data_IF_344692387349
#
_entry.id   IF_344692387349
#
_cell.length_a   1.000
_cell.length_b   1.000
_cell.length_c   1.000
_cell.angle_alpha   90.00
_cell.angle_beta   90.00
_cell.angle_gamma   90.00
#
_symmetry.space_group_name_H-M   'P 1'
#
loop_
_entity.id
_entity.type
_entity.pdbx_description
1 polymer ?
#
# COMPACT_ATOMS: atom_id res chain seq x y z
N UNK A 1 -102.41 23.90 -22.14
CA UNK A 1 -101.39 23.64 -22.81
C UNK A 1 -100.12 23.56 -21.82
N UNK A 2 -99.46 22.20 -21.59
CA UNK A 2 -99.32 21.49 -20.21
C UNK A 2 -98.05 21.95 -19.54
N UNK A 3 -98.04 22.21 -18.39
CA UNK A 3 -96.90 22.71 -17.93
C UNK A 3 -96.77 21.56 -16.51
N UNK A 4 -96.77 20.10 -16.37
CA UNK A 4 -96.90 19.61 -15.42
C UNK A 4 -96.12 18.13 -15.78
N UNK A 5 -94.26 18.31 -16.73
CA UNK A 5 -93.94 17.07 -16.89
C UNK A 5 -91.81 17.72 -16.83
N UNK A 6 -91.85 18.91 -16.23
CA UNK A 6 -90.57 19.48 -15.91
C UNK A 6 -89.94 19.61 -14.53
N UNK A 7 -90.63 18.81 -13.64
CA UNK A 7 -90.64 19.27 -11.87
C UNK A 7 -90.30 18.02 -11.19
N UNK A 8 -90.43 16.74 -12.27
CA UNK A 8 -89.81 15.91 -11.32
C UNK A 8 -88.40 15.78 -11.91
N UNK A 9 -87.71 16.35 -12.97
CA UNK A 9 -86.28 16.22 -12.53
C UNK A 9 -85.27 17.26 -11.61
N UNK A 10 -85.92 17.95 -10.95
CA UNK A 10 -85.09 19.15 -10.11
C UNK A 10 -85.02 18.35 -8.62
N UNK A 11 -85.83 17.82 -8.34
CA UNK A 11 -85.95 17.26 -6.64
C UNK A 11 -85.11 15.90 -6.59
N UNK A 12 -84.32 15.10 -7.11
CA UNK A 12 -83.71 13.87 -6.97
C UNK A 12 -82.35 14.67 -6.41
N UNK A 13 -82.23 15.29 -5.19
CA UNK A 13 -80.90 15.37 -4.60
C UNK A 13 -80.32 14.38 -4.45
N UNK A 14 -81.08 12.93 -4.16
CA UNK A 14 -80.91 11.69 -3.66
C UNK A 14 -79.97 11.14 -4.80
N UNK A 15 -80.46 11.50 -6.14
CA UNK A 15 -79.64 11.02 -7.41
C UNK A 15 -77.82 11.59 -7.01
N UNK A 16 -77.99 13.09 -6.85
CA UNK A 16 -76.79 13.90 -7.11
C UNK A 16 -75.81 13.21 -6.13
N UNK A 17 -76.15 13.42 -5.02
CA UNK A 17 -75.52 12.82 -3.72
C UNK A 17 -75.10 11.02 -4.04
N UNK A 18 -76.04 10.12 -4.33
CA UNK A 18 -75.30 8.84 -4.89
C UNK A 18 -74.17 9.26 -5.92
N UNK A 19 -74.26 10.25 -7.09
CA UNK A 19 -73.00 10.32 -7.69
C UNK A 19 -72.13 11.02 -7.35
N UNK A 20 -72.02 11.85 -6.68
CA UNK A 20 -71.04 12.69 -5.71
C UNK A 20 -70.17 11.49 -5.31
N UNK A 21 -71.17 10.65 -4.28
CA UNK A 21 -70.51 9.83 -3.34
C UNK A 21 -69.93 8.83 -4.25
N UNK A 22 -70.15 8.53 -5.56
CA UNK A 22 -69.48 7.33 -5.89
C UNK A 22 -68.63 7.68 -6.65
N UNK A 23 -68.13 9.35 -7.52
CA UNK A 23 -66.88 10.01 -7.72
C UNK A 23 -65.69 10.12 -6.61
N UNK A 24 -66.76 10.60 -5.70
CA UNK A 24 -65.50 10.75 -4.14
C UNK A 24 -64.97 9.10 -3.57
N UNK A 25 -66.19 8.39 -3.64
CA UNK A 25 -65.28 6.86 -3.54
C UNK A 25 -64.16 6.32 -4.75
N UNK A 26 -64.89 6.78 -6.00
CA UNK A 26 -63.32 6.71 -6.96
C UNK A 26 -62.70 7.26 -6.48
N UNK A 27 -62.54 8.39 -6.49
CA UNK A 27 -61.28 9.46 -6.48
C UNK A 27 -59.97 8.62 -5.32
N UNK A 28 -60.81 8.27 -4.00
CA UNK A 28 -60.37 7.82 -2.75
C UNK A 28 -59.85 6.38 -3.34
N UNK A 29 -60.04 5.58 -3.67
CA UNK A 29 -60.05 4.57 -4.26
C UNK A 29 -58.41 4.49 -5.03
N UNK A 30 -58.86 5.18 -6.78
CA UNK A 30 -57.69 5.30 -7.11
C UNK A 30 -56.35 6.18 -6.36
N UNK A 31 -56.68 7.13 -5.67
CA UNK A 31 -55.24 7.59 -5.02
C UNK A 31 -55.06 6.72 -3.87
N UNK A 32 -55.45 6.03 -3.30
CA UNK A 32 -55.27 4.49 -2.50
C UNK A 32 -54.45 3.57 -3.23
N UNK A 33 -55.10 3.39 -4.26
CA UNK A 33 -54.88 2.55 -5.61
C UNK A 33 -53.12 2.90 -6.23
N UNK A 34 -52.63 4.09 -6.32
CA UNK A 34 -51.81 4.86 -6.75
C UNK A 34 -50.99 4.58 -5.69
N UNK A 35 -50.87 5.27 -4.61
CA UNK A 35 -50.04 5.01 -3.57
C UNK A 35 -49.59 3.41 -2.82
N UNK A 36 -50.44 2.93 -2.87
CA UNK A 36 -49.52 1.43 -3.05
C UNK A 36 -49.04 0.95 -4.45
N UNK A 37 -49.25 1.44 -5.22
CA UNK A 37 -48.42 0.93 -6.45
C UNK A 37 -46.90 1.58 -6.63
N UNK A 38 -46.80 2.82 -5.92
CA UNK A 38 -45.71 3.61 -6.14
C UNK A 38 -45.00 2.90 -4.63
N UNK A 39 -45.52 2.26 -3.23
CA UNK A 39 -44.88 1.64 -2.37
C UNK A 39 -44.45 0.20 -2.97
N UNK A 40 -45.65 -0.16 -3.48
CA UNK A 40 -44.78 -2.15 -3.99
C UNK A 40 -43.79 -1.31 -5.38
N UNK A 41 -44.15 -0.81 -5.99
CA UNK A 41 -42.81 -0.43 -7.23
C UNK A 41 -41.50 0.15 -6.61
N UNK A 42 -41.26 0.95 -5.35
CA UNK A 42 -40.23 1.48 -4.79
C UNK A 42 -39.44 0.55 -3.78
N UNK A 43 -40.59 -0.79 -3.16
CA UNK A 43 -39.98 -1.72 -2.43
C UNK A 43 -39.28 -2.99 -3.46
N UNK A 44 -40.14 -2.80 -5.05
CA UNK A 44 -39.80 -3.58 -5.99
C UNK A 44 -37.81 -3.34 -6.18
N UNK A 45 -37.84 -1.92 -6.64
CA UNK A 45 -36.66 -1.55 -6.75
C UNK A 45 -35.42 -1.83 -5.69
N UNK A 46 -35.67 -1.29 -4.42
CA UNK A 46 -35.03 -1.55 -3.20
C UNK A 46 -34.52 -3.69 -3.29
N UNK A 47 -35.77 -3.86 -3.27
CA UNK A 47 -35.35 -5.64 -3.28
C UNK A 47 -34.32 -6.16 -4.29
N UNK A 48 -34.54 -5.50 -5.83
CA UNK A 48 -33.87 -6.17 -6.93
C UNK A 48 -32.69 -5.24 -6.79
N UNK A 49 -32.20 -3.83 -6.10
CA UNK A 49 -31.08 -3.58 -5.81
C UNK A 49 -30.23 -4.05 -4.83
N UNK A 50 -30.98 -4.79 -3.61
CA UNK A 50 -30.72 -5.23 -2.46
C UNK A 50 -29.58 -6.92 -3.26
N UNK A 51 -30.94 -7.65 -4.21
CA UNK A 51 -30.47 -9.02 -4.68
C UNK A 51 -29.22 -9.09 -5.45
N UNK A 52 -28.90 -7.79 -6.61
CA UNK A 52 -28.04 -7.68 -7.24
C UNK A 52 -27.01 -7.15 -6.19
N UNK A 53 -26.80 -6.49 -4.88
CA UNK A 53 -25.85 -6.26 -4.10
C UNK A 53 -25.23 -7.84 -3.94
N UNK A 54 -25.97 -8.01 -2.97
CA UNK A 54 -25.59 -9.77 -2.80
C UNK A 54 -25.29 -10.53 -4.04
N UNK A 55 -25.93 -10.35 -4.48
CA UNK A 55 -24.68 -11.66 -5.96
C UNK A 55 -23.77 -11.01 -6.09
N UNK A 56 -23.83 -9.57 -6.45
CA UNK A 56 -22.01 -9.23 -6.39
C UNK A 56 -21.22 -9.27 -5.11
N UNK A 57 -21.34 -9.46 -3.99
CA UNK A 57 -20.83 -9.99 -2.78
C UNK A 57 -20.26 -11.58 -3.19
N UNK A 58 -21.68 -12.46 -3.42
CA UNK A 58 -21.34 -13.62 -3.63
C UNK A 58 -20.36 -14.23 -4.76
N UNK A 59 -20.43 -12.98 -5.64
CA UNK A 59 -19.37 -14.00 -6.77
C UNK A 59 -18.15 -12.73 -7.11
N UNK A 60 -17.78 -12.12 -6.02
CA UNK A 60 -16.64 -11.57 -6.49
C UNK A 60 -15.48 -12.59 -5.75
N UNK A 61 -14.41 -13.14 -6.47
CA UNK A 61 -13.63 -13.75 -7.28
C UNK A 61 -11.91 -13.07 -7.38
N UNK A 62 -11.37 -12.98 -6.54
CA UNK A 62 -10.22 -12.31 -5.91
C UNK A 62 -9.43 -13.44 -5.83
N UNK A 63 -8.10 -13.73 -6.79
CA UNK A 63 -6.64 -15.24 -5.73
C UNK A 63 -6.05 -14.55 -5.78
N UNK A 64 -4.87 -14.11 -4.27
CA UNK A 64 -4.00 -13.85 -4.17
C UNK A 64 -3.11 -15.09 -4.90
N UNK A 65 -2.29 -15.06 -6.37
CA UNK A 65 -1.55 -15.74 -7.01
C UNK A 65 0.14 -16.14 -6.13
N UNK A 66 0.64 -15.09 -5.55
CA UNK A 66 1.88 -15.54 -5.11
C UNK A 66 2.34 -14.05 -4.64
N UNK A 67 3.52 -14.06 -3.76
CA UNK A 67 4.29 -13.71 -3.58
C UNK A 67 5.56 -13.54 -3.51
N UNK A 68 6.27 -12.22 -3.71
CA UNK A 68 7.51 -12.22 -3.63
C UNK A 68 8.28 -11.68 -2.98
N UNK A 69 8.39 -11.80 -1.56
CA UNK A 69 9.31 -11.30 -0.47
C UNK A 69 10.30 -10.45 -0.80
N UNK A 70 10.97 -9.28 -0.59
CA UNK A 70 12.40 -9.05 -0.55
C UNK A 70 12.76 -8.45 0.44
N UNK A 71 13.95 -8.63 0.57
CA UNK A 71 14.81 -8.24 2.21
C UNK A 71 15.91 -7.97 2.21
N UNK A 72 16.81 -7.92 3.81
CA UNK A 72 17.96 -8.48 4.32
C UNK A 72 18.09 -9.95 5.02
N UNK A 73 19.02 -10.56 5.69
CA UNK A 73 18.94 -11.89 5.93
C UNK A 73 17.92 -11.99 7.34
N UNK A 74 17.59 -10.69 8.02
CA UNK A 74 16.86 -10.62 8.99
C UNK A 74 15.20 -10.47 8.60
N UNK A 75 15.20 -9.58 7.93
CA UNK A 75 13.86 -8.86 8.01
C UNK A 75 13.80 -8.63 6.42
N UNK A 76 12.40 -8.80 5.95
CA UNK A 76 11.47 -8.29 5.12
C UNK A 76 11.45 -7.20 4.91
N UNK A 77 11.99 -6.06 3.79
CA UNK A 77 11.69 -4.53 3.36
C UNK A 77 10.54 -4.26 2.14
N UNK A 78 10.24 -5.50 1.97
CA UNK A 78 8.69 -5.20 0.75
C UNK A 78 8.31 -6.55 0.38
N UNK A 79 7.11 -6.73 -0.13
CA UNK A 79 6.69 -7.79 -0.38
C UNK A 79 6.08 -7.03 -2.26
N UNK A 80 6.30 -7.88 -2.89
CA UNK A 80 5.73 -7.91 -4.37
C UNK A 80 4.59 -9.40 -4.58
N UNK A 81 3.24 -8.61 -4.41
CA UNK A 81 2.01 -9.23 -4.83
C UNK A 81 1.31 -9.06 -6.00
N UNK A 82 1.45 -10.16 -6.43
CA UNK A 82 0.23 -10.71 -7.57
C UNK A 82 -1.26 -10.83 -7.09
N UNK A 83 -2.29 -9.93 -7.82
CA UNK A 83 -3.27 -10.58 -7.57
C UNK A 83 -4.28 -10.35 -8.54
N UNK A 84 -5.10 -11.70 -8.97
CA UNK A 84 -5.86 -11.92 -9.96
C UNK A 84 -7.43 -11.47 -9.96
N UNK A 85 -8.08 -11.07 -10.84
CA UNK A 85 -9.43 -10.85 -10.56
C UNK A 85 -9.82 -12.13 -11.80
N UNK A 86 -10.42 -12.88 -11.03
CA UNK A 86 -11.24 -13.99 -11.80
C UNK A 86 -12.78 -13.46 -12.12
N UNK A 87 -13.18 -12.28 -11.51
CA UNK A 87 -14.10 -11.88 -12.20
C UNK A 87 -14.16 -11.50 -13.61
N UNK A 88 -15.85 -11.33 -14.49
CA UNK A 88 -16.06 -10.61 -15.87
C UNK A 88 -16.36 -9.23 -15.32
N UNK A 89 -15.99 -8.58 -14.09
CA UNK A 89 -15.47 -7.25 -13.99
C UNK A 89 -14.48 -6.43 -13.05
N UNK A 90 -14.16 -5.47 -13.35
CA UNK A 90 -13.73 -4.92 -12.45
C UNK A 90 -13.83 -4.92 -11.07
N UNK A 91 -12.40 -4.90 -10.27
CA UNK A 91 -12.74 -4.99 -8.80
C UNK A 91 -12.00 -4.27 -7.96
N UNK A 92 -12.50 -3.34 -7.11
CA UNK A 92 -11.47 -2.75 -6.20
C UNK A 92 -11.27 -3.03 -4.74
N UNK A 93 -9.93 -2.71 -4.74
CA UNK A 93 -9.30 -2.75 -2.92
C UNK A 93 -9.80 -2.19 -2.63
N UNK A 94 -10.18 -1.93 -1.46
CA UNK A 94 -9.72 -1.18 -0.44
C UNK A 94 -8.89 -0.70 0.90
N UNK A 95 -8.28 -2.00 1.16
CA UNK A 95 -7.13 -2.03 1.79
C UNK A 95 -6.63 -3.45 1.60
N UNK A 96 -5.19 -3.53 1.56
CA UNK A 96 -4.37 -5.05 2.32
C UNK A 96 -3.95 -4.21 3.38
N UNK A 97 -3.81 -6.09 4.36
CA UNK A 97 -3.20 -6.06 5.40
C UNK A 97 -2.05 -7.34 5.26
N UNK A 98 -1.17 -7.26 6.39
CA UNK A 98 -0.03 -8.06 6.16
C UNK A 98 0.33 -8.24 7.92
N UNK A 99 0.23 -9.83 8.57
CA UNK A 99 -0.09 -9.91 9.85
C UNK A 99 -0.55 -8.73 10.56
N UNK A 100 -2.06 -8.63 9.93
CA UNK A 100 -2.90 -7.81 10.46
C UNK A 100 -2.60 -6.03 10.69
N UNK A 101 -1.49 -5.45 10.43
CA UNK A 101 -1.15 -4.50 9.34
C UNK A 101 -1.69 -3.85 8.70
N UNK A 102 -2.30 -2.59 8.46
CA UNK A 102 -2.95 -2.48 7.29
C UNK A 102 -2.08 -1.37 6.09
N UNK A 103 -1.52 -1.55 5.07
CA UNK A 103 -0.93 -1.31 4.69
C UNK A 103 -1.18 0.06 4.38
N UNK A 104 -1.19 1.65 3.89
CA UNK A 104 -1.66 2.97 4.11
C UNK A 104 -1.39 3.57 2.59
N UNK A 105 -0.42 3.09 2.31
CA UNK A 105 0.38 2.97 0.73
C UNK A 105 0.80 2.30 -0.14
N UNK A 106 0.52 2.50 -1.03
CA UNK A 106 1.49 0.89 -1.82
C UNK A 106 1.57 1.19 -3.49
N UNK A 107 2.20 0.77 -4.38
CA UNK A 107 2.75 0.67 -5.53
C UNK A 107 2.62 -0.25 -6.61
N UNK A 108 2.18 0.47 -7.87
CA UNK A 108 1.69 -0.69 -8.80
C UNK A 108 2.98 -1.26 -10.03
N UNK A 109 3.51 -2.44 -10.23
CA UNK A 109 4.40 -2.84 -11.24
C UNK A 109 3.23 -2.99 -12.38
N UNK A 110 3.76 -1.78 -13.68
CA UNK A 110 3.06 -1.92 -14.70
C UNK A 110 3.60 -3.31 -15.63
N UNK A 111 2.66 -3.60 -16.42
CA UNK A 111 3.82 -4.62 -17.59
C UNK A 111 5.06 -4.77 -18.30
N UNK A 112 5.48 -3.11 -18.64
CA UNK A 112 6.66 -2.72 -19.05
C UNK A 112 7.89 -2.85 -17.66
N UNK A 113 6.98 -3.17 -16.46
CA UNK A 113 8.75 -2.78 -15.17
C UNK A 113 8.25 -1.71 -14.76
N UNK A 114 7.97 -0.62 -14.78
CA UNK A 114 7.74 0.47 -14.06
C UNK A 114 7.11 0.55 -13.21
N UNK A 115 7.10 1.42 -12.03
CA UNK A 115 6.54 1.83 -11.04
C UNK A 115 5.33 3.07 -11.43
N UNK A 116 4.29 2.18 -11.34
CA UNK A 116 2.93 3.61 -11.69
C UNK A 116 2.76 4.50 -9.83
N UNK A 117 3.34 5.50 -10.21
CA UNK A 117 2.60 6.50 -9.12
C UNK A 117 1.52 6.79 -9.67
N UNK A 118 0.92 7.91 -8.52
CA UNK A 118 -0.08 9.26 -8.67
C UNK A 118 -0.24 9.62 -10.02
N UNK A 119 -1.33 9.21 -10.73
CA UNK A 119 -1.77 9.66 -11.92
C UNK A 119 -1.82 11.22 -12.18
N UNK A 120 -1.93 11.98 -10.55
CA UNK A 120 -2.20 13.55 -10.37
C UNK A 120 -1.04 14.19 -10.30
N UNK A 121 -0.60 13.05 -8.91
CA UNK A 121 0.93 13.15 -8.57
C UNK A 121 1.77 12.57 -8.06
N UNK A 122 2.40 12.66 -9.89
CA UNK A 122 3.72 10.89 -9.95
C UNK A 122 4.89 11.02 -9.01
N UNK A 123 5.01 12.19 -7.86
CA UNK A 123 6.33 11.85 -7.32
C UNK A 123 5.43 11.59 -6.01
N UNK A 124 4.66 11.76 -5.73
CA UNK A 124 4.06 10.65 -4.79
C UNK A 124 3.36 9.55 -4.23
N UNK A 125 3.80 8.74 -3.37
CA UNK A 125 2.99 7.47 -3.74
C UNK A 125 1.32 7.36 -3.27
N UNK A 126 0.85 6.08 -3.64
CA UNK A 126 -0.03 6.08 -4.04
C UNK A 126 -1.07 5.62 -2.82
N UNK A 127 -1.81 6.62 -2.18
CA UNK A 127 -2.21 6.38 -0.69
C UNK A 127 -3.60 5.45 -1.17
N UNK A 128 -3.86 5.06 0.13
CA UNK A 128 -5.16 3.98 0.17
C UNK A 128 -6.17 5.16 0.51
N UNK A 129 -7.25 5.33 -0.17
CA UNK A 129 -8.72 6.24 0.38
C UNK A 129 -9.65 5.99 -0.38
N UNK A 130 -10.96 6.41 -0.20
CA UNK A 130 -12.09 6.33 -1.23
C UNK A 130 -12.02 6.78 -2.53
N UNK A 131 -11.23 7.09 -2.90
CA UNK A 131 -11.20 8.04 -4.31
C UNK A 131 -9.48 7.22 -5.47
N UNK A 132 -8.36 6.74 -4.14
CA UNK A 132 -7.76 5.48 -5.35
C UNK A 132 -7.83 4.53 -4.46
N UNK A 133 -8.89 3.89 -4.33
CA UNK A 133 -8.50 2.45 -4.08
C UNK A 133 -8.38 1.78 -5.62
N UNK A 134 -7.25 0.86 -5.59
CA UNK A 134 -6.55 -0.18 -6.15
C UNK A 134 -7.40 -0.84 -7.16
N UNK A 135 -7.57 -0.67 -8.50
CA UNK A 135 -8.56 -1.44 -9.41
C UNK A 135 -7.62 -2.82 -9.88
N UNK A 136 -8.29 -3.73 -10.30
CA UNK A 136 -7.78 -5.20 -10.70
C UNK A 136 -8.91 -5.09 -12.19
N UNK A 137 -7.89 -4.83 -12.71
CA UNK A 137 -9.00 -5.57 -14.16
C UNK A 137 -9.28 -6.61 -14.15
N UNK A 138 -10.76 -6.92 -14.65
CA UNK A 138 -11.39 -8.29 -14.83
C UNK A 138 -10.40 -9.16 -16.02
N UNK A 139 -10.62 -10.69 -15.33
CA UNK A 139 -9.93 -11.40 -15.79
C UNK A 139 -8.39 -11.26 -16.20
N UNK A 140 -7.80 -10.20 -15.31
CA UNK A 140 -6.03 -9.88 -15.86
C UNK A 140 -5.85 -9.75 -13.80
N UNK A 141 -4.34 -9.93 -13.74
CA UNK A 141 -3.83 -9.90 -12.75
C UNK A 141 -3.22 -8.31 -12.67
N UNK A 142 -2.78 -8.38 -11.05
CA UNK A 142 -2.09 -6.65 -10.90
C UNK A 142 -0.83 -7.04 -10.24
N UNK A 143 0.49 -6.69 -10.46
CA UNK A 143 1.65 -6.36 -9.50
C UNK A 143 1.59 -5.54 -8.87
N UNK A 144 1.47 -5.49 -7.14
CA UNK A 144 1.55 -4.54 -6.01
C UNK A 144 2.58 -5.14 -5.25
N UNK A 145 3.13 -3.85 -4.88
CA UNK A 145 4.33 -3.45 -4.46
C UNK A 145 4.23 -2.68 -2.82
N UNK A 146 4.34 -3.49 -1.95
CA UNK A 146 4.19 -2.96 -0.48
C UNK A 146 5.50 -2.90 0.28
N UNK A 147 6.20 -1.62 0.51
CA UNK A 147 7.03 -1.63 1.35
C UNK A 147 6.60 -1.86 3.06
N UNK A 148 8.39 -1.98 3.66
CA UNK A 148 8.33 -2.41 5.35
C UNK A 148 8.15 -1.11 5.62
N UNK A 149 9.28 -0.11 5.08
CA UNK A 149 9.84 0.77 5.25
C UNK A 149 8.69 2.38 4.55
N UNK A 150 9.25 3.31 5.93
CA UNK A 150 8.82 4.61 5.32
C UNK A 150 8.86 5.33 4.20
N UNK A 151 8.34 5.98 3.01
CA UNK A 151 8.50 6.47 1.95
C UNK A 151 8.95 8.14 2.44
N UNK A 152 10.29 8.58 2.27
CA UNK A 152 10.79 10.02 2.54
C UNK A 152 10.81 9.94 0.91
N UNK A 153 9.79 11.35 0.81
CA UNK A 153 9.62 12.06 -1.07
C UNK A 153 10.32 13.57 -0.41
N UNK A 154 11.23 13.78 -0.99
CA UNK A 154 11.53 15.44 -1.42
C UNK A 154 11.54 15.81 -2.99
N UNK A 155 10.51 17.07 -2.72
CA UNK A 155 9.83 17.97 -3.75
C UNK A 155 10.00 19.27 -3.39
N UNK A 156 9.53 19.85 -4.80
CA UNK A 156 9.85 21.60 -4.64
C UNK A 156 8.77 21.83 -5.72
N UNK A 157 8.42 23.31 -5.72
CA UNK A 157 7.63 24.07 -6.16
C UNK A 157 8.27 25.59 -6.08
N UNK A 158 8.03 25.80 -7.51
CA UNK A 158 8.73 27.00 -7.80
C UNK A 158 7.18 28.06 -7.84
N UNK A 159 7.65 29.05 -7.00
CA UNK A 159 6.52 30.47 -6.93
C UNK A 159 6.80 31.81 -7.22
N UNK A 160 6.06 32.29 -8.37
CA UNK A 160 5.78 33.19 -8.54
C UNK A 160 5.35 34.18 -8.17
N UNK A 161 5.84 35.10 -7.99
CA UNK A 161 5.05 36.74 -7.06
C UNK A 161 5.10 37.66 -8.12
N UNK A 162 4.82 37.70 -9.29
CA UNK A 162 4.87 38.77 -10.15
C UNK A 162 3.72 39.20 -10.46
N UNK A 163 2.82 38.73 -9.84
CA UNK A 163 1.28 39.11 -9.44
C UNK A 163 1.22 40.26 -8.23
N UNK A 164 2.11 40.01 -7.15
CA UNK A 164 1.78 40.58 -6.32
C UNK A 164 2.31 42.19 -6.17
N UNK A 165 1.08 42.95 -6.46
CA UNK A 165 0.71 44.38 -6.83
C UNK A 165 1.36 45.06 -5.64
N UNK A 166 0.57 44.86 -4.17
CA UNK A 166 0.81 45.74 -3.18
C UNK A 166 1.48 45.26 -1.93
N UNK A 167 2.08 46.02 -1.53
CA UNK A 167 3.48 45.81 -0.55
C UNK A 167 1.96 45.92 1.24
N UNK A 168 0.89 46.62 1.26
CA UNK A 168 -0.03 46.14 2.20
C UNK A 168 -1.00 45.21 2.18
N UNK A 169 -1.06 44.37 1.54
CA UNK A 169 -1.81 43.25 1.09
C UNK A 169 -1.35 42.01 1.47
N UNK A 170 -1.89 40.92 1.76
CA UNK A 170 -1.66 39.56 1.71
C UNK A 170 -1.87 39.23 0.38
N UNK A 171 -1.08 38.13 0.08
CA UNK A 171 -0.71 38.07 -1.49
C UNK A 171 -1.02 35.87 -1.00
N UNK A 172 -1.77 35.60 -1.82
CA UNK A 172 -1.97 34.15 -1.48
C UNK A 172 -2.57 33.42 -2.76
N UNK A 173 -1.82 32.39 -2.78
CA UNK A 173 -1.79 31.05 -3.62
C UNK A 173 -2.16 29.67 -3.35
N UNK A 174 -2.50 28.55 -4.44
CA UNK A 174 -2.52 27.53 -4.03
C UNK A 174 -2.01 26.81 -4.54
N UNK A 175 -1.31 26.26 -3.59
CA UNK A 175 0.13 25.48 -4.19
C UNK A 175 -0.36 24.13 -4.59
N UNK A 176 -0.10 23.88 -6.60
CA UNK A 176 0.24 22.80 -7.20
C UNK A 176 0.69 21.49 -6.73
N UNK A 177 1.82 21.39 -6.06
CA UNK A 177 2.35 20.21 -5.63
C UNK A 177 2.68 20.35 -3.94
N UNK A 178 1.86 20.38 -3.37
CA UNK A 178 1.67 20.60 -1.77
C UNK A 178 1.19 18.65 -1.80
N UNK A 179 2.12 18.02 -0.91
CA UNK A 179 1.69 16.57 -0.08
C UNK A 179 0.08 16.24 0.36
N UNK A 180 -0.54 17.88 0.82
CA UNK A 180 -1.92 17.22 0.87
C UNK A 180 -2.73 17.26 -0.35
N UNK A 181 -2.61 17.68 -1.32
CA UNK A 181 -2.69 16.92 -2.53
C UNK A 181 -3.03 15.82 -2.96
N UNK A 182 -1.65 14.90 -2.65
CA UNK A 182 -2.03 13.28 -2.63
C UNK A 182 -2.69 12.69 -1.41
N UNK A 183 -3.23 13.00 -1.02
CA UNK A 183 -4.26 12.65 0.37
C UNK A 183 -3.46 12.40 1.80
N UNK A 184 -2.42 12.74 1.59
CA UNK A 184 -1.55 12.26 3.02
C UNK A 184 -1.83 13.79 4.60
N UNK A 185 -2.00 13.16 5.32
CA UNK A 185 -2.08 14.18 6.52
C UNK A 185 -0.59 14.41 6.93
N UNK A 186 -0.68 15.51 7.50
CA UNK A 186 -0.11 16.67 7.45
C UNK A 186 1.05 16.81 8.42
N UNK A 187 2.25 15.90 8.40
CA UNK A 187 3.57 15.75 8.73
C UNK A 187 4.52 15.66 7.81
N UNK A 188 4.35 17.19 7.07
CA UNK A 188 5.52 17.75 6.08
C UNK A 188 6.11 18.48 6.83
N UNK A 189 7.69 18.38 6.29
CA UNK A 189 8.66 19.61 6.54
C UNK A 189 8.43 20.58 6.08
N UNK A 190 8.46 21.88 5.69
CA UNK A 190 8.52 22.64 4.89
C UNK A 190 9.63 23.93 4.95
N UNK A 191 10.54 24.14 3.74
CA UNK A 191 11.16 25.03 3.92
C UNK A 191 11.34 26.40 2.66
N UNK A 192 10.78 27.55 3.03
CA UNK A 192 10.70 28.98 1.63
C UNK A 192 12.12 28.68 1.58
N UNK A 193 12.42 29.06 0.49
CA UNK A 193 13.87 29.92 -0.39
C UNK A 193 13.51 31.00 -1.11
N UNK A 194 13.64 32.25 -0.58
CA UNK A 194 13.91 33.64 -1.86
C UNK A 194 15.27 32.99 -3.22
N UNK A 195 14.70 32.13 -4.06
CA UNK A 195 15.85 32.15 -5.37
C UNK A 195 16.62 32.98 -5.49
N UNK A 196 16.10 34.02 -5.75
CA UNK A 196 17.00 35.67 -6.01
C UNK A 196 18.04 35.84 -5.10
N UNK A 197 17.84 35.62 -3.78
CA UNK A 197 19.01 35.80 -2.95
C UNK A 197 19.67 34.44 -2.08
N UNK A 198 19.20 33.81 -2.50
CA UNK A 198 19.57 32.42 -1.65
C UNK A 198 19.60 32.49 -0.22
N UNK A 199 18.07 33.01 0.64
CA UNK A 199 17.81 33.16 1.83
C UNK A 199 16.53 32.09 2.34
N UNK A 200 16.64 31.28 2.74
CA UNK A 200 15.69 30.97 3.56
C UNK A 200 14.70 31.60 4.44
N UNK A 201 13.72 31.49 4.66
CA UNK A 201 11.90 32.43 4.85
C UNK A 201 11.75 31.15 6.11
N UNK A 202 11.34 32.24 7.07
CA UNK A 202 10.99 31.69 8.38
C UNK A 202 9.15 32.08 8.50
N UNK A 203 8.81 31.46 8.82
CA UNK A 203 7.56 31.50 8.96
C UNK A 203 6.75 32.42 10.15
N UNK A 204 7.89 33.15 10.34
CA UNK A 204 7.86 34.20 11.72
C UNK A 204 7.21 35.24 11.44
N UNK A 205 5.57 35.58 10.92
CA UNK A 205 5.36 36.96 10.57
C UNK A 205 5.58 37.16 9.31
N UNK A 206 6.41 36.41 8.30
CA UNK A 206 6.53 36.57 6.73
C UNK A 206 5.65 35.87 5.64
N UNK A 207 5.28 34.62 6.23
CA UNK A 207 4.07 34.03 5.58
C UNK A 207 3.43 32.76 6.38
N UNK A 208 2.01 32.32 6.01
CA UNK A 208 1.45 30.97 6.85
C UNK A 208 1.33 30.38 5.27
N UNK A 209 1.20 29.06 5.68
CA UNK A 209 1.01 27.88 5.01
C UNK A 209 -0.09 27.29 5.73
N UNK A 210 -1.54 27.05 5.20
CA UNK A 210 -2.61 26.60 5.57
C UNK A 210 -2.02 25.16 4.97
N UNK A 211 -3.17 23.87 6.15
CA UNK A 211 -2.87 22.48 5.25
C UNK A 211 -3.77 22.20 4.22
N UNK A 212 -4.66 23.15 3.33
CA UNK A 212 -5.00 22.67 2.16
C UNK A 212 -4.09 23.36 1.22
N UNK A 213 -2.53 23.56 1.55
CA UNK A 213 -2.15 23.81 0.58
C UNK A 213 -1.70 25.60 0.18
N UNK A 214 -2.68 26.29 0.77
CA UNK A 214 -2.96 27.33 0.53
C UNK A 214 -1.66 28.54 1.43
N UNK A 215 -0.47 28.84 0.63
CA UNK A 215 0.22 29.63 0.98
C UNK A 215 -0.01 31.17 1.05
N UNK A 216 0.05 31.58 2.06
CA UNK A 216 -0.08 33.16 2.10
C UNK A 216 0.98 33.98 2.90
N UNK A 217 1.71 34.99 1.61
CA UNK A 217 2.56 35.76 1.78
C UNK A 217 2.14 37.21 2.22
N UNK A 218 2.61 37.37 3.86
CA UNK A 218 2.08 38.59 4.46
C UNK A 218 2.24 39.98 3.91
N UNK A 219 1.64 40.87 3.71
CA UNK A 219 1.58 42.11 3.46
C UNK A 219 2.56 42.95 4.09
N UNK A 220 3.67 43.67 4.29
CA UNK A 220 4.21 44.80 5.51
C UNK A 220 3.42 45.92 5.42
N UNK A 221 2.53 46.12 6.71
CA UNK A 221 2.26 47.13 6.59
C UNK A 221 3.41 48.37 7.49
N UNK A 222 3.89 48.81 6.71
CA UNK A 222 4.53 50.07 6.70
C UNK A 222 4.84 51.31 7.57
N UNK A 223 3.42 51.26 8.52
CA UNK A 223 3.41 52.26 9.88
C UNK A 223 3.70 51.54 11.39
N UNK A 224 4.32 50.52 11.34
CA UNK A 224 4.72 49.72 12.61
C UNK A 224 6.37 50.04 12.07
N UNK A 225 6.88 50.97 12.87
CA UNK A 225 8.37 50.98 12.79
C UNK A 225 9.10 49.90 14.28
N UNK A 226 8.44 49.01 14.40
CA UNK A 226 8.38 48.82 15.89
C UNK A 226 8.65 47.44 15.74
N UNK A 227 7.99 46.57 14.86
CA UNK A 227 8.40 45.05 14.72
C UNK A 227 10.22 45.41 14.00
N UNK A 228 11.02 45.43 15.07
CA UNK A 228 12.49 45.82 15.19
C UNK A 228 12.79 43.93 14.91
N UNK A 229 12.85 43.68 13.62
CA UNK A 229 13.63 42.49 13.04
C UNK A 229 14.72 42.17 14.13
N UNK A 230 15.64 43.47 14.89
CA UNK A 230 16.65 43.06 15.59
C UNK A 230 16.55 42.10 17.03
N UNK A 231 15.10 42.07 17.52
CA UNK A 231 15.13 41.40 18.80
C UNK A 231 15.48 39.72 18.98
N UNK A 232 16.07 39.07 18.02
CA UNK A 232 15.88 37.53 18.87
C UNK A 232 17.31 37.09 17.88
N UNK A 233 18.37 38.00 17.21
CA UNK A 233 19.82 37.50 16.95
C UNK A 233 20.08 37.10 17.75
N UNK A 234 20.66 35.78 17.89
CA UNK A 234 21.95 35.03 18.49
C UNK A 234 21.87 33.67 18.02
N UNK A 235 21.83 33.43 16.54
CA UNK A 235 22.07 31.73 16.23
C UNK A 235 22.05 31.73 14.96
N UNK A 236 23.12 31.00 14.62
CA UNK A 236 23.74 30.93 13.08
C UNK A 236 22.98 30.71 11.61
N UNK A 237 21.56 30.87 11.16
CA UNK A 237 20.94 30.52 10.26
C UNK A 237 20.24 32.16 9.97
N UNK A 238 20.95 33.46 9.03
CA UNK A 238 19.93 34.40 8.73
C UNK A 238 19.04 34.39 7.72
N UNK A 239 17.91 34.98 8.25
CA UNK A 239 16.33 34.92 7.73
C UNK A 239 15.96 35.66 7.09
N UNK A 240 15.50 35.90 5.68
CA UNK A 240 15.13 37.59 4.47
C UNK A 240 13.72 37.82 4.87
N UNK A 241 13.70 38.98 4.59
CA UNK A 241 12.21 39.95 4.64
C UNK A 241 11.70 39.01 3.03
N UNK A 242 10.38 39.18 2.54
CA UNK A 242 9.72 38.70 1.74
C UNK A 242 9.79 40.03 0.69
N UNK A 243 9.95 40.23 -0.52
CA UNK A 243 9.48 41.10 -1.49
C UNK A 243 8.50 40.76 -2.90
N UNK A 244 8.34 41.59 -3.63
CA UNK A 244 6.98 41.43 -4.66
C UNK A 244 7.98 40.87 -6.00
N UNK A 245 9.40 41.25 -6.10
CA UNK A 245 9.90 41.12 -7.48
C UNK A 245 10.67 39.98 -6.94
N UNK A 246 10.67 39.03 -6.36
CA UNK A 246 11.83 37.80 -5.78
C UNK A 246 11.49 36.72 -6.23
N UNK A 247 12.05 36.01 -7.04
CA UNK A 247 11.24 34.23 -7.27
C UNK A 247 11.33 33.46 -5.95
N UNK A 248 10.55 32.82 -5.35
CA UNK A 248 10.68 32.13 -4.41
C UNK A 248 10.40 30.37 -4.98
N UNK A 249 10.77 29.84 -4.23
CA UNK A 249 11.15 28.07 -4.37
C UNK A 249 10.39 27.53 -2.84
N UNK A 250 9.44 26.45 -2.57
CA UNK A 250 8.99 25.97 -1.51
C UNK A 250 9.88 24.73 -1.29
N UNK A 251 10.35 23.99 -0.48
CA UNK A 251 10.80 22.67 -1.05
C UNK A 251 10.26 22.12 0.65
N UNK A 252 9.67 20.85 0.00
CA UNK A 252 9.03 19.74 0.98
C UNK A 252 9.32 18.83 1.49
N UNK A 253 9.48 18.00 2.44
CA UNK A 253 10.22 16.97 2.62
C UNK A 253 9.01 16.42 3.49
N UNK A 254 8.64 15.11 3.46
CA UNK A 254 7.48 14.62 3.00
C UNK A 254 7.53 12.62 3.72
N UNK A 255 7.66 12.50 5.06
CA UNK A 255 7.62 11.01 5.36
C UNK A 255 6.52 10.08 5.34
N UNK A 256 6.11 9.58 4.26
CA UNK A 256 4.76 8.54 3.83
C UNK A 256 4.93 7.18 4.89
N UNK A 257 4.22 7.34 5.73
CA UNK A 257 4.76 6.21 6.91
C UNK A 257 3.48 4.87 6.33
N UNK A 258 4.03 3.68 5.81
CA UNK A 258 3.13 2.46 5.01
C UNK A 258 2.38 1.92 6.36
N UNK A 259 2.61 2.08 7.37
CA UNK A 259 2.30 0.97 8.51
C UNK A 259 1.86 2.17 9.57
N UNK A 260 1.05 1.43 10.31
CA UNK A 260 0.71 2.63 11.79
C UNK A 260 1.76 2.81 12.71
N UNK A 261 2.50 2.00 12.82
CA UNK A 261 3.78 1.66 13.48
C UNK A 261 4.66 0.89 12.87
N UNK A 262 6.25 1.09 12.87
CA UNK A 262 7.22 1.00 12.22
C UNK A 262 7.01 -0.60 12.27
N UNK A 263 6.62 -1.85 11.53
CA UNK A 263 6.27 -2.78 11.05
C UNK A 263 7.68 -3.60 9.76
N UNK A 264 8.23 -4.20 10.73
CA UNK A 264 9.18 -4.64 9.98
C UNK A 264 9.18 -6.87 9.71
N UNK A 265 8.30 -7.20 9.13
CA UNK A 265 8.66 -8.67 9.42
C UNK A 265 9.72 -9.83 9.43
N UNK A 266 10.26 -10.16 10.10
CA UNK A 266 11.26 -11.29 10.39
C UNK A 266 11.07 -12.22 8.78
N UNK A 267 12.07 -12.60 8.34
CA UNK A 267 12.03 -13.71 6.84
C UNK A 267 11.88 -14.85 8.12
N UNK A 268 12.12 -15.31 9.12
CA UNK A 268 11.39 -16.94 9.97
C UNK A 268 9.82 -16.89 10.54
N UNK A 269 8.97 -15.27 9.87
CA UNK A 269 7.44 -15.01 10.74
C UNK A 269 6.96 -15.54 9.50
N UNK A 270 5.77 -16.05 9.84
CA UNK A 270 4.69 -16.17 8.43
C UNK A 270 3.92 -15.00 8.60
N UNK A 271 3.90 -14.80 6.98
CA UNK A 271 3.02 -13.83 6.62
C UNK A 271 2.30 -14.42 6.10
N UNK A 272 0.86 -13.51 7.04
CA UNK A 272 -0.51 -13.45 7.20
C UNK A 272 -1.27 -12.42 5.83
N UNK A 273 -1.34 -12.60 4.70
CA UNK A 273 -1.92 -11.71 3.79
C UNK A 273 -3.36 -11.48 3.72
N UNK A 274 -4.43 -10.64 4.13
CA UNK A 274 -5.55 -10.37 3.99
C UNK A 274 -5.81 -8.76 3.09
N UNK A 275 -6.63 -9.32 1.83
CA UNK A 275 -6.96 -8.15 1.03
C UNK A 275 -8.54 -8.04 1.15
N UNK A 276 -8.95 -6.51 1.38
CA UNK A 276 -10.38 -6.28 1.62
C UNK A 276 -10.84 -5.87 0.32
N UNK A 277 -11.88 -6.36 -0.32
CA UNK A 277 -12.51 -5.25 -1.60
C UNK A 277 -13.52 -4.42 -1.31
N UNK A 278 -13.65 -3.32 -1.96
CA UNK A 278 -14.92 -2.24 -1.95
C UNK A 278 -16.25 -2.61 -1.57
N UNK A 279 -16.37 -3.98 -1.52
CA UNK A 279 -17.41 -4.98 -1.21
C UNK A 279 -17.30 -5.29 0.47
N UNK A 280 -16.09 -5.02 1.28
CA UNK A 280 -15.91 -5.62 2.47
C UNK A 280 -15.93 -7.35 2.07
N UNK A 281 -15.69 -7.98 1.48
CA UNK A 281 -14.91 -8.90 1.32
C UNK A 281 -13.75 -9.02 1.37
N UNK A 282 -13.60 -10.75 1.97
CA UNK A 282 -12.09 -10.64 3.01
C UNK A 282 -11.19 -11.83 1.70
N UNK A 283 -9.69 -11.60 1.53
CA UNK A 283 -9.11 -12.69 0.78
C UNK A 283 -8.42 -12.93 1.60
N UNK A 284 -7.78 -14.28 2.02
CA UNK A 284 -6.80 -14.20 2.71
C UNK A 284 -6.02 -15.29 2.20
N UNK A 285 -4.45 -15.05 2.68
CA UNK A 285 -3.66 -16.40 2.27
C UNK A 285 -2.67 -16.43 3.27
N UNK A 286 -1.91 -17.43 3.82
CA UNK A 286 -0.74 -17.66 4.81
C UNK A 286 0.60 -17.70 3.92
N UNK A 287 1.56 -17.32 4.03
CA UNK A 287 2.65 -18.05 3.70
C UNK A 287 3.80 -18.22 4.86
N UNK A 288 3.62 -19.88 4.71
CA UNK A 288 5.12 -19.97 6.09
C UNK A 288 6.26 -20.42 5.41
N UNK A 289 7.11 -19.71 6.25
CA UNK A 289 9.21 -19.81 6.15
C UNK A 289 9.07 -21.50 5.46
N UNK A 290 9.64 -22.16 4.90
CA UNK A 290 10.26 -23.54 5.08
C UNK A 290 10.76 -23.45 5.99
N UNK A 291 10.70 -25.09 6.52
CA UNK A 291 11.49 -25.76 7.46
C UNK A 291 13.19 -26.12 6.98
N UNK A 292 14.44 -25.56 7.55
CA UNK A 292 15.40 -26.29 7.17
C UNK A 292 15.77 -27.08 8.20
N UNK A 293 16.29 -28.20 7.31
CA UNK A 293 16.67 -29.39 8.38
C UNK A 293 18.17 -30.22 7.45
N UNK A 294 19.29 -29.65 8.50
CA UNK A 294 20.71 -30.39 7.94
C UNK A 294 21.20 -31.71 8.10
N UNK A 295 21.88 -32.64 7.83
CA UNK A 295 22.77 -33.74 8.40
C UNK A 295 23.76 -33.45 7.56
N UNK A 296 24.89 -33.91 8.32
CA UNK A 296 26.03 -33.71 8.29
C UNK A 296 27.19 -34.87 9.05
N UNK A 297 27.60 -35.68 7.51
CA UNK A 297 28.01 -36.63 8.45
C UNK A 297 29.26 -37.18 7.02
N UNK A 298 30.46 -38.28 7.29
CA UNK A 298 31.35 -38.22 6.85
C UNK A 298 31.55 -39.57 6.11
N UNK A 299 31.80 -39.48 5.02
CA UNK A 299 32.11 -40.72 3.99
C UNK A 299 33.79 -40.83 3.70
N UNK A 300 34.37 -41.77 2.65
CA UNK A 300 35.12 -41.96 2.37
C UNK A 300 35.36 -42.49 1.03
N UNK A 301 36.01 -42.32 0.50
CA UNK A 301 36.57 -42.89 -1.22
C UNK A 301 37.12 -43.20 -1.51
N UNK A 302 37.88 -44.26 -2.17
CA UNK A 302 38.90 -45.32 -3.21
C UNK A 302 39.69 -43.77 -4.26
N UNK A 303 40.53 -43.15 -4.19
CA UNK A 303 41.02 -42.32 -5.17
C UNK A 303 42.42 -43.07 -5.79
N UNK A 304 42.92 -42.76 -6.82
CA UNK A 304 43.85 -42.90 -8.04
C UNK A 304 45.12 -42.18 -8.09
N UNK A 305 45.78 -42.19 -7.54
CA UNK A 305 47.03 -41.23 -7.74
C UNK A 305 47.11 -41.58 -9.10
N UNK A 306 46.82 -40.45 -10.19
CA UNK A 306 47.13 -40.36 -11.52
C UNK A 306 48.48 -40.39 -12.14
N UNK A 307 49.81 -40.84 -11.41
CA UNK A 307 51.12 -40.00 -11.35
C UNK A 307 51.86 -41.84 -11.07
N UNK A 308 51.26 -42.56 -10.32
CA UNK A 308 51.77 -43.37 -9.68
C UNK A 308 50.88 -45.09 -9.79
N UNK A 309 49.35 -44.65 -10.30
CA UNK A 309 48.52 -45.62 -10.17
C UNK A 309 48.21 -46.40 -8.91
N UNK A 310 48.76 -45.77 -7.46
CA UNK A 310 48.33 -46.58 -6.24
C UNK A 310 46.77 -45.56 -5.54
N UNK A 311 46.34 -46.52 -5.22
CA UNK A 311 44.97 -46.04 -4.38
C UNK A 311 45.38 -45.77 -2.95
N UNK A 312 44.30 -44.68 -2.45
CA UNK A 312 45.03 -44.06 -1.72
C UNK A 312 43.18 -43.86 -0.76
N UNK A 313 42.97 -43.61 0.32
CA UNK A 313 41.75 -43.51 0.99
C UNK A 313 41.37 -41.71 0.98
N UNK A 314 40.36 -41.46 0.81
CA UNK A 314 39.38 -39.83 1.33
C UNK A 314 38.60 -39.98 2.00
N UNK A 315 38.40 -39.19 2.83
CA UNK A 315 37.37 -38.69 3.60
C UNK A 315 37.08 -37.95 2.92
N UNK A 316 36.14 -37.00 3.23
CA UNK A 316 35.04 -36.29 2.96
C UNK A 316 33.48 -35.86 3.61
N UNK A 317 33.01 -34.08 3.74
CA UNK A 317 32.30 -34.08 4.52
C UNK A 317 30.79 -34.35 3.14
N UNK A 318 29.81 -34.90 4.02
CA UNK A 318 28.42 -35.07 3.18
C UNK A 318 27.45 -33.49 3.86
N UNK A 319 27.01 -33.02 3.20
CA UNK A 319 26.15 -31.97 3.55
C UNK A 319 24.84 -32.66 2.77
N UNK A 320 23.73 -32.62 3.48
CA UNK A 320 22.28 -33.19 3.32
C UNK A 320 21.34 -32.50 4.04
N UNK A 321 20.60 -31.66 3.11
CA UNK A 321 19.47 -31.03 3.30
C UNK A 321 18.04 -31.71 3.17
N UNK A 322 18.44 -33.25 3.10
CA UNK A 322 16.98 -33.74 2.14
C UNK A 322 15.63 -34.47 3.24
N UNK A 323 15.80 -34.00 4.58
CA UNK A 323 14.57 -33.93 5.38
C UNK A 323 14.27 -32.35 5.53
N UNK A 324 14.65 -31.43 4.96
CA UNK A 324 14.37 -29.93 4.73
C UNK A 324 12.82 -29.78 4.05
N UNK A 325 11.80 -29.62 5.17
CA UNK A 325 10.30 -29.47 4.41
C UNK A 325 9.30 -28.12 4.51
N UNK A 326 8.64 -27.48 4.02
CA UNK A 326 7.92 -26.83 3.33
C UNK A 326 6.45 -27.51 3.61
N UNK A 327 5.55 -26.59 4.42
CA UNK A 327 4.13 -26.79 4.75
C UNK A 327 3.05 -26.54 3.73
N UNK A 328 3.29 -25.56 3.01
CA UNK A 328 2.39 -24.60 2.55
C UNK A 328 3.03 -24.67 0.62
N UNK A 329 4.10 -25.17 0.80
CA UNK A 329 4.57 -24.96 -0.44
C UNK A 329 5.84 -26.21 -1.09
N UNK A 330 6.69 -25.72 -1.60
CA UNK A 330 7.51 -26.83 -2.14
C UNK A 330 8.93 -25.91 -1.84
N UNK A 331 10.06 -26.48 -1.46
CA UNK A 331 11.47 -25.98 -1.30
C UNK A 331 12.12 -26.28 -2.98
N UNK A 332 12.62 -25.14 -3.52
CA UNK A 332 13.47 -24.66 -4.73
C UNK A 332 14.65 -24.39 -4.42
N UNK A 333 15.15 -24.10 -3.66
CA UNK A 333 16.71 -23.60 -3.25
C UNK A 333 17.25 -24.40 -2.06
N UNK A 334 18.07 -24.55 -2.09
CA UNK A 334 19.56 -24.82 -0.86
C UNK A 334 20.67 -24.22 -1.36
N UNK A 335 20.73 -23.54 0.23
CA UNK A 335 22.13 -22.49 0.01
C UNK A 335 22.62 -23.04 1.23
N UNK A 336 24.27 -23.77 0.95
CA UNK A 336 24.76 -23.85 2.16
C UNK A 336 25.88 -22.66 2.47
N UNK A 337 26.31 -22.17 3.61
CA UNK A 337 27.09 -21.14 4.19
C UNK A 337 28.02 -22.59 5.09
N UNK A 338 29.29 -21.87 5.44
CA UNK A 338 30.22 -22.78 6.18
C UNK A 338 31.16 -21.67 6.13
N UNK A 339 31.82 -22.05 7.49
CA UNK A 339 32.79 -21.02 7.83
C UNK A 339 33.93 -21.53 8.97
N UNK A 340 35.42 -21.08 9.24
CA UNK A 340 36.12 -21.81 10.08
C UNK A 340 35.44 -21.09 11.32
N UNK A 341 36.16 -21.76 12.34
CA UNK A 341 36.09 -21.35 13.93
C UNK A 341 36.38 -20.17 14.06
N UNK A 342 37.20 -19.71 13.21
CA UNK A 342 37.97 -18.17 13.76
C UNK A 342 37.20 -16.68 13.14
N UNK A 343 36.51 -17.22 12.39
CA UNK A 343 35.39 -16.80 11.30
C UNK A 343 35.78 -16.56 9.96
N UNK A 344 36.73 -16.64 9.65
CA UNK A 344 36.85 -16.85 7.89
C UNK A 344 36.06 -17.69 7.56
N UNK A 345 34.89 -17.09 6.46
CA UNK A 345 34.14 -17.50 5.39
C UNK A 345 34.65 -18.34 4.65
N UNK A 346 34.24 -19.71 3.89
CA UNK A 346 34.62 -20.45 3.41
C UNK A 346 33.59 -20.99 2.17
N UNK A 347 32.49 -20.49 2.75
CA UNK A 347 31.16 -20.43 1.61
C UNK A 347 30.04 -19.48 2.09
N UNK A 348 29.36 -18.69 1.40
CA UNK A 348 28.67 -18.10 2.19
C UNK A 348 27.38 -17.93 1.46
N UNK A 349 26.49 -19.11 1.16
CA UNK A 349 25.22 -18.92 1.13
C UNK A 349 25.48 -19.16 -0.32
N UNK A 350 26.74 -19.99 -0.97
CA UNK A 350 26.82 -20.24 -2.72
C UNK A 350 26.97 -21.03 -2.54
N UNK A 351 27.25 -22.38 -1.82
CA UNK A 351 27.37 -23.76 -2.08
C UNK A 351 25.54 -24.53 -2.21
N UNK A 352 25.54 -24.53 -3.30
CA UNK A 352 24.13 -24.87 -3.98
C UNK A 352 23.15 -26.38 -4.06
N UNK A 353 22.58 -26.86 -3.28
CA UNK A 353 22.02 -28.03 -3.92
C UNK A 353 21.18 -28.76 -2.68
N UNK A 354 20.18 -29.29 -2.80
CA UNK A 354 19.89 -30.60 -1.78
C UNK A 354 20.85 -30.95 -0.91
N UNK A 355 22.02 -31.90 -1.42
CA UNK A 355 23.11 -32.81 -1.06
C UNK A 355 24.15 -32.51 -1.75
N UNK A 356 25.64 -31.49 -1.22
CA UNK A 356 26.29 -31.34 -1.76
C UNK A 356 27.81 -31.81 -1.14
N UNK A 357 28.54 -32.22 -1.63
CA UNK A 357 30.01 -32.02 -1.30
C UNK A 357 30.86 -30.66 -1.28
N UNK A 358 31.51 -30.39 -0.12
CA UNK A 358 32.46 -29.22 -0.21
C UNK A 358 33.57 -29.84 -0.76
N UNK A 359 34.45 -28.63 -1.27
CA UNK A 359 35.28 -29.40 -2.28
C UNK A 359 36.81 -28.57 -1.59
N UNK A 360 38.32 -29.25 -1.32
CA UNK A 360 39.33 -28.57 -0.42
C UNK A 360 39.10 -28.07 0.83
N UNK A 361 38.21 -29.17 1.58
CA UNK A 361 37.77 -28.93 2.89
C UNK A 361 38.38 -30.13 3.81
N UNK A 362 39.36 -30.00 4.54
CA UNK A 362 39.70 -30.87 5.73
C UNK A 362 38.89 -31.32 6.32
N UNK A 363 38.85 -32.70 6.28
CA UNK A 363 36.64 -33.16 7.18
C UNK A 363 37.22 -33.76 8.29
N UNK A 364 38.32 -33.75 9.05
CA UNK A 364 39.14 -33.01 10.27
C UNK A 364 39.02 -31.78 10.99
N UNK A 365 38.82 -30.81 9.95
CA UNK A 365 38.51 -29.19 10.34
C UNK A 365 37.30 -28.83 11.73
N UNK A 366 37.96 -28.08 12.34
CA UNK A 366 36.64 -27.46 13.16
C UNK A 366 35.86 -26.25 12.32
N UNK A 367 34.34 -26.53 11.82
CA UNK A 367 33.88 -25.57 11.19
C UNK A 367 32.18 -25.44 11.98
N UNK A 368 31.80 -24.39 11.21
CA UNK A 368 30.26 -24.11 11.49
C UNK A 368 30.03 -24.08 10.33
N UNK A 369 28.12 -24.82 10.32
CA UNK A 369 27.84 -24.66 8.96
C UNK A 369 26.40 -24.24 9.34
N UNK A 370 25.50 -23.64 8.18
CA UNK A 370 24.33 -22.99 8.05
C UNK A 370 24.10 -23.58 6.59
N UNK A 371 22.12 -23.69 6.90
CA UNK A 371 21.44 -24.01 5.57
C UNK A 371 20.60 -22.86 5.58
N UNK A 372 20.47 -22.18 4.07
CA UNK A 372 19.26 -21.47 3.81
C UNK A 372 18.49 -22.34 2.87
N UNK A 373 17.47 -22.11 2.93
CA UNK A 373 16.23 -22.97 2.18
C UNK A 373 15.26 -21.87 1.74
N UNK A 374 14.71 -22.01 0.73
CA UNK A 374 13.76 -21.32 -0.01
C UNK A 374 13.00 -22.11 -0.82
N UNK A 375 11.71 -21.70 -0.58
CA UNK A 375 10.46 -22.28 -1.24
C UNK A 375 9.81 -21.03 -2.79
N UNK A 376 9.00 -21.93 -3.24
CA UNK A 376 8.53 -21.29 -4.12
C UNK A 376 7.63 -19.94 -4.24
N UNK A 377 7.21 -19.79 -3.24
CA UNK A 377 6.94 -18.55 -2.51
C UNK A 377 8.09 -17.21 -2.04
N UNK A 378 9.13 -17.66 -2.19
CA UNK A 378 10.36 -16.86 -1.75
C UNK A 378 10.33 -16.79 -0.52
N UNK A 379 9.71 -17.39 0.37
CA UNK A 379 10.11 -17.24 1.72
C UNK A 379 11.48 -17.99 1.96
N UNK A 380 12.05 -17.25 3.46
CA UNK A 380 13.58 -17.89 3.32
C UNK A 380 13.61 -18.95 4.59
N UNK A 381 13.91 -19.90 5.48
CA UNK A 381 14.26 -20.35 6.26
C UNK A 381 15.69 -20.83 7.23
N UNK A 382 16.38 -20.45 7.41
CA UNK A 382 17.11 -20.75 7.99
C UNK A 382 17.60 -21.72 9.36
N UNK A 383 18.61 -22.30 9.16
CA UNK A 383 19.03 -23.36 10.69
C UNK A 383 19.61 -22.51 11.61
N UNK A 384 20.22 -21.54 11.46
CA UNK A 384 20.49 -20.83 12.32
C UNK A 384 19.65 -19.93 13.27
N UNK A 385 18.45 -19.43 12.66
CA UNK A 385 17.15 -19.18 13.16
C UNK A 385 16.35 -19.95 14.19
N UNK A 386 16.32 -21.16 13.29
CA UNK A 386 15.30 -21.92 14.19
C UNK A 386 15.65 -23.10 15.36
N UNK A 387 17.20 -23.54 14.56
CA UNK A 387 17.58 -24.70 15.51
C UNK A 387 19.27 -24.10 16.20
N UNK A 388 19.80 -23.30 15.38
CA UNK A 388 21.00 -22.09 15.66
C UNK A 388 21.94 -23.47 14.58
N UNK A 389 23.51 -22.83 14.27
CA UNK A 389 24.57 -23.44 13.41
C UNK A 389 24.78 -24.89 13.73
N UNK A 390 25.51 -25.76 12.95
CA UNK A 390 26.17 -27.08 13.25
C UNK A 390 27.59 -26.92 13.22
N UNK A 391 28.25 -26.65 14.42
CA UNK A 391 29.90 -27.18 14.69
C UNK A 391 29.95 -28.45 14.70
N UNK A 392 30.95 -28.49 14.07
CA UNK A 392 31.88 -29.72 13.87
C UNK A 392 33.26 -29.42 14.93
N UNK A 393 33.54 -30.22 15.35
CA UNK A 393 34.68 -30.62 16.39
C UNK A 393 36.19 -31.13 15.91
#
# INVERSE_FOLDING_TARGET
MPDIKANQFINDKKAVSVIMGTLLLMLVTIVAASGVAMIISSAQKDMAERQTYQSTLDNEHLEIMDINPEGNSTHWNMINLTVLNMDIKDSKIAAIAINDNYAKNYKILNEDGYIKHNAEYSQYPIIYNSTNMLEIPAKKNKKIIIGFEDIVVNTSEKLTTYKWNNLSLNYTLVLQNHPYLAGYPYDCEYELYNTTNNTNIKEAGNYSLNQDGTLTFFGRNYTNSTFNDSAHYNNSTYIGPIYNNSEYRIYYSSTFQTFQNNYFPETKDVLKLKIMSMYTNFFRKNYIPPTPFAKIYFETESKVNQSTGNHYFQDYIVMDASESYDEDGTIVRYNWAMWYENGTTIYDYNLTGKKVRPMNIDPYGNYTIDLEVIDDDKMTGKLSQHSGNITLP
#
